data_IF_524534795191
#
_entry.id   IF_524534795191
#
_cell.length_a   1.000
_cell.length_b   1.000
_cell.length_c   1.000
_cell.angle_alpha   90.00
_cell.angle_beta   90.00
_cell.angle_gamma   90.00
#
_symmetry.space_group_name_H-M   'P 1'
#
loop_
_entity.id
_entity.type
_entity.pdbx_description
1 polymer ?
#
# COMPACT_ATOMS: atom_id res chain seq x y z
N UNK A 1 -23.68 10.15 5.67
CA UNK A 1 -22.63 9.71 6.05
C UNK A 1 -21.50 9.96 4.42
N UNK A 2 -20.55 10.49 4.18
CA UNK A 2 -19.61 10.97 3.26
C UNK A 2 -18.58 9.57 3.36
N UNK A 3 -18.84 9.76 1.89
CA UNK A 3 -17.19 8.17 1.53
C UNK A 3 -16.11 8.76 0.86
N UNK A 4 -14.90 8.54 1.21
CA UNK A 4 -13.67 9.19 0.53
C UNK A 4 -12.96 8.21 -0.15
N UNK A 5 -12.85 8.49 -1.37
CA UNK A 5 -11.79 7.64 -2.20
C UNK A 5 -10.67 8.49 -2.95
N UNK A 6 -9.43 7.71 -2.42
CA UNK A 6 -8.27 8.08 -3.24
C UNK A 6 -7.71 7.26 -3.88
N UNK A 7 -6.91 7.34 -4.84
CA UNK A 7 -6.02 7.08 -6.14
C UNK A 7 -4.72 7.31 -5.48
N UNK A 8 -3.36 6.67 -5.18
CA UNK A 8 -2.70 6.74 -5.19
C UNK A 8 -1.09 6.28 -6.00
N UNK A 9 -0.35 6.66 -6.17
CA UNK A 9 0.91 6.12 -7.05
C UNK A 9 2.15 6.18 -6.05
N UNK A 10 2.92 5.51 -5.69
CA UNK A 10 3.97 5.16 -4.50
C UNK A 10 5.11 4.95 -5.73
N UNK A 11 6.21 5.69 -6.19
CA UNK A 11 7.38 5.56 -7.01
C UNK A 11 7.98 4.54 -6.38
N UNK A 12 8.99 4.47 -7.49
CA UNK A 12 10.12 2.88 -6.95
C UNK A 12 11.30 3.78 -6.03
N UNK A 13 11.55 4.79 -5.83
CA UNK A 13 12.18 5.12 -5.09
C UNK A 13 11.48 5.33 -3.46
N UNK A 14 12.27 4.60 -2.50
CA UNK A 14 11.87 4.89 -1.61
C UNK A 14 12.02 5.85 -0.24
N UNK A 15 12.68 7.21 -1.02
CA UNK A 15 12.39 7.93 -0.14
C UNK A 15 11.14 9.27 -0.62
N UNK A 16 10.83 8.93 -1.89
CA UNK A 16 9.48 9.68 -2.04
C UNK A 16 8.41 8.78 -2.13
N UNK A 17 8.44 7.94 -1.69
CA UNK A 17 7.46 6.67 -0.84
C UNK A 17 6.86 7.17 0.38
N UNK A 18 8.04 7.57 1.21
CA UNK A 18 7.78 7.77 2.82
C UNK A 18 7.30 9.33 2.91
N UNK A 19 7.45 10.10 1.52
CA UNK A 19 7.04 11.07 1.94
C UNK A 19 5.41 11.37 1.64
N UNK A 20 4.91 10.11 0.00
CA UNK A 20 3.85 9.91 0.22
C UNK A 20 2.78 8.90 1.06
N UNK A 21 3.59 7.92 2.18
CA UNK A 21 3.21 7.68 3.36
C UNK A 21 2.70 8.83 4.52
N UNK A 22 3.72 9.69 4.61
CA UNK A 22 3.80 11.05 5.64
C UNK A 22 2.53 12.06 5.22
N UNK A 23 1.85 12.06 3.75
CA UNK A 23 0.91 12.82 3.35
C UNK A 23 -0.20 12.40 3.20
N UNK A 24 -0.52 10.91 3.07
CA UNK A 24 -1.86 9.51 3.06
C UNK A 24 -2.14 10.02 4.62
N UNK A 25 -1.34 10.01 5.54
CA UNK A 25 -1.74 10.28 7.41
C UNK A 25 -1.93 11.44 7.79
N UNK A 26 -1.46 12.68 6.65
CA UNK A 26 -1.70 13.86 7.23
C UNK A 26 -3.44 13.85 6.51
N UNK A 27 -3.99 13.14 5.78
CA UNK A 27 -5.31 13.31 4.89
C UNK A 27 -5.90 12.31 6.28
N UNK A 28 -5.77 11.14 6.44
CA UNK A 28 -6.31 10.29 7.41
C UNK A 28 -6.51 11.46 8.62
N UNK A 29 -5.91 12.31 8.81
CA UNK A 29 -6.35 13.26 10.52
C UNK A 29 -7.23 13.34 9.93
N UNK A 30 -7.88 14.61 8.46
CA UNK A 30 -8.85 15.33 7.93
C UNK A 30 -9.54 14.53 7.60
N UNK A 31 -9.34 12.95 7.35
CA UNK A 31 -10.87 12.33 6.80
C UNK A 31 -11.76 12.18 8.10
N UNK A 32 -10.78 11.76 9.56
CA UNK A 32 -10.96 11.25 10.42
C UNK A 32 -11.70 9.75 10.86
N UNK A 33 -13.39 9.73 11.36
CA UNK A 33 -14.00 9.04 11.58
C UNK A 33 -14.81 8.22 10.48
N UNK A 34 -14.85 9.28 9.43
CA UNK A 34 -15.29 8.90 7.96
C UNK A 34 -14.90 7.79 6.68
N UNK A 35 -15.51 6.79 6.64
CA UNK A 35 -15.19 5.75 5.46
C UNK A 35 -13.89 5.94 4.71
N UNK A 36 -13.05 5.45 4.54
CA UNK A 36 -11.96 6.01 3.37
C UNK A 36 -11.13 4.58 2.68
N UNK A 37 -11.17 4.78 1.37
CA UNK A 37 -10.57 3.88 0.97
C UNK A 37 -9.54 4.57 -0.27
N UNK A 38 -8.37 3.87 0.00
CA UNK A 38 -6.88 4.13 -0.69
C UNK A 38 -7.06 2.91 -1.48
N UNK A 39 -6.49 3.57 -2.79
CA UNK A 39 -6.67 2.42 -4.71
C UNK A 39 -5.16 2.78 -4.49
N UNK A 40 -4.47 1.96 -5.20
CA UNK A 40 -2.88 2.52 -5.86
C UNK A 40 -2.10 1.07 -6.15
N UNK A 41 -1.33 1.53 -6.96
CA UNK A 41 -0.10 1.06 -7.06
C UNK A 41 1.15 1.23 -5.91
N UNK A 42 1.06 1.03 -4.97
CA UNK A 42 2.06 1.43 -3.79
C UNK A 42 3.46 1.02 -4.03
N UNK A 43 3.99 0.04 -5.41
CA UNK A 43 5.38 -0.35 -5.13
C UNK A 43 6.23 -0.68 -3.93
N UNK A 44 5.23 -1.36 -3.12
CA UNK A 44 5.36 -1.78 -1.92
C UNK A 44 4.86 -3.28 -1.70
N UNK A 45 5.37 -3.93 -0.88
CA UNK A 45 4.70 -4.95 0.39
C UNK A 45 4.62 -5.58 0.91
N UNK A 46 3.63 -6.12 1.49
CA UNK A 46 3.57 -6.58 3.16
C UNK A 46 4.15 -7.81 3.62
N UNK A 47 4.46 -8.77 2.35
CA UNK A 47 4.89 -9.55 2.76
C UNK A 47 6.25 -10.42 1.34
N UNK A 48 7.02 -11.14 2.25
CA UNK A 48 7.78 -11.50 1.07
C UNK A 48 7.03 -12.68 -0.01
N UNK A 49 6.38 -13.16 0.79
CA UNK A 49 5.37 -14.22 -0.47
C UNK A 49 4.80 -13.06 -1.26
N UNK A 50 4.37 -11.79 -1.17
CA UNK A 50 4.21 -11.16 -2.23
C UNK A 50 5.21 -10.83 -3.66
N UNK A 51 6.05 -11.37 -3.76
CA UNK A 51 7.38 -10.99 -4.32
C UNK A 51 7.98 -12.13 -5.08
N UNK A 52 8.10 -12.13 -6.39
CA UNK A 52 8.71 -13.52 -6.47
C UNK A 52 10.09 -12.75 -7.78
N UNK A 53 11.27 -13.38 -7.61
CA UNK A 53 12.30 -12.84 -8.30
C UNK A 53 13.23 -11.99 -7.96
N UNK A 54 13.07 -11.48 -6.80
CA UNK A 54 13.62 -10.20 -6.48
C UNK A 54 14.88 -10.75 -5.86
N UNK A 55 15.80 -9.95 -6.00
CA UNK A 55 17.34 -10.63 -5.20
C UNK A 55 17.82 -9.07 -4.38
N UNK A 56 17.10 -8.07 -4.17
CA UNK A 56 17.55 -6.94 -3.08
C UNK A 56 17.22 -7.27 -1.90
N UNK A 57 17.54 -6.17 -0.71
CA UNK A 57 16.69 -6.72 0.68
C UNK A 57 15.55 -5.15 0.49
N UNK A 58 14.36 -5.73 0.56
CA UNK A 58 12.97 -4.95 0.73
C UNK A 58 12.66 -5.09 2.22
N UNK A 59 13.60 -5.59 2.93
CA UNK A 59 12.97 -5.39 4.58
C UNK A 59 12.70 -3.84 5.03
N UNK A 60 13.92 -3.05 4.72
CA UNK A 60 13.19 -1.73 5.47
C UNK A 60 12.22 -1.53 4.42
N UNK A 61 11.94 -1.41 2.96
CA UNK A 61 10.75 -0.48 2.75
C UNK A 61 9.45 -1.35 2.85
N UNK A 62 9.45 -2.49 2.89
CA UNK A 62 8.08 -3.56 3.88
C UNK A 62 7.58 -2.58 5.13
N UNK A 63 9.25 -2.88 6.13
CA UNK A 63 8.76 -2.20 7.28
C UNK A 63 8.61 -0.84 7.32
N UNK A 64 8.37 0.30 6.27
CA UNK A 64 8.01 1.32 5.96
C UNK A 64 6.80 1.90 6.04
N UNK A 65 6.25 0.26 5.09
CA UNK A 65 4.81 0.33 4.06
C UNK A 65 4.23 0.08 5.36
N UNK A 66 4.72 -1.34 6.40
CA UNK A 66 3.63 -2.00 7.22
C UNK A 66 3.56 -0.65 8.75
N UNK A 67 4.44 -0.40 8.66
CA UNK A 67 4.48 1.20 9.66
C UNK A 67 3.52 2.52 8.92
N UNK A 68 3.45 2.54 8.52
CA UNK A 68 2.31 3.76 7.24
C UNK A 68 1.14 3.03 7.76
N UNK A 69 0.45 1.55 7.69
CA UNK A 69 -0.64 0.90 7.84
C UNK A 69 -1.04 1.23 9.32
N UNK A 70 -0.08 1.03 10.43
CA UNK A 70 -0.58 1.41 11.07
C UNK A 70 -1.09 2.80 11.93
N UNK A 71 0.07 3.80 11.42
CA UNK A 71 -0.12 4.83 11.38
C UNK A 71 -1.67 5.72 10.88
N UNK A 72 -1.87 5.17 9.97
CA UNK A 72 -3.31 5.51 9.13
C UNK A 72 -4.47 4.69 9.39
N UNK A 73 -4.26 3.79 10.31
CA UNK A 73 -5.35 2.96 10.16
C UNK A 73 -6.16 1.94 9.56
N UNK A 74 -5.36 1.98 8.27
CA UNK A 74 -5.79 1.37 7.11
C UNK A 74 -5.31 -0.34 7.31
N UNK A 75 -5.80 -1.14 6.67
CA UNK A 75 -5.98 -2.49 6.28
C UNK A 75 -6.27 -2.70 5.18
N UNK A 76 -5.44 -4.00 5.06
CA UNK A 76 -5.52 -4.34 3.53
C UNK A 76 -6.80 -5.08 3.11
N UNK A 77 -7.50 -4.48 2.18
CA UNK A 77 -8.94 -4.91 1.58
C UNK A 77 -8.41 -6.47 0.76
N UNK A 78 -9.18 -7.59 0.89
CA UNK A 78 -9.34 -8.76 0.66
C UNK A 78 -9.54 -8.62 -0.69
N UNK A 79 -8.45 -8.94 -1.88
CA UNK A 79 -8.64 -9.21 -3.37
C UNK A 79 -8.85 -10.37 -3.48
N UNK A 80 -9.76 -10.56 -4.69
CA UNK A 80 -10.45 -12.04 -5.52
C UNK A 80 -9.79 -11.75 -6.19
N UNK A 81 -8.28 -13.17 -7.17
CA UNK A 81 -7.73 -12.65 -8.78
C UNK A 81 -6.87 -13.27 -8.34
N UNK A 82 -5.87 -12.94 -9.41
CA UNK A 82 -4.58 -12.93 -9.48
C UNK A 82 -4.07 -12.86 -8.36
N UNK A 83 -2.85 -13.65 -7.61
CA UNK A 83 -2.12 -12.78 -6.42
C UNK A 83 -1.22 -11.89 -6.88
N UNK A 84 -0.57 -12.50 -7.61
CA UNK A 84 0.46 -10.99 -8.41
C UNK A 84 -0.74 -10.51 -9.84
N UNK A 85 -0.50 -9.00 -9.74
CA UNK A 85 -0.85 -8.06 -10.30
C UNK A 85 -0.08 -7.67 -11.22
N UNK A 86 1.71 -7.43 -10.97
CA UNK A 86 2.55 -6.51 -11.87
C UNK A 86 3.60 -7.81 -12.76
N UNK A 87 4.39 -7.89 -13.42
CA UNK A 87 5.25 -8.43 -13.90
C UNK A 87 6.45 -7.52 -14.19
N UNK A 88 7.61 -7.50 -14.59
CA UNK A 88 8.68 -6.91 -15.06
C UNK A 88 9.10 -7.85 -16.02
N UNK A 89 8.88 -8.05 -17.09
CA UNK A 89 9.46 -8.45 -18.52
C UNK A 89 11.39 -8.60 -18.74
N UNK A 90 11.74 -7.73 -18.32
CA UNK A 90 13.00 -7.44 -17.84
C UNK A 90 13.44 -8.53 -16.62
N UNK A 91 13.14 -7.99 -15.39
CA UNK A 91 13.73 -8.43 -14.43
C UNK A 91 12.90 -10.02 -13.60
N UNK A 92 12.47 -10.54 -14.49
CA UNK A 92 11.60 -11.71 -14.20
C UNK A 92 10.66 -11.30 -12.45
N UNK A 93 10.48 -10.13 -12.27
CA UNK A 93 10.15 -9.95 -10.59
C UNK A 93 8.53 -9.94 -11.02
N UNK A 94 7.59 -10.33 -9.82
CA UNK A 94 6.37 -10.23 -9.61
C UNK A 94 5.59 -9.59 -8.82
N UNK A 95 4.93 -8.61 -8.30
CA UNK A 95 4.80 -8.29 -7.40
C UNK A 95 3.07 -8.09 -7.43
N UNK A 96 2.45 -8.04 -6.46
CA UNK A 96 0.57 -7.90 -5.65
C UNK A 96 0.46 -6.46 -5.36
N UNK A 97 -0.46 -5.81 -6.02
CA UNK A 97 -0.77 -4.96 -5.59
C UNK A 97 -1.92 -4.96 -4.68
N UNK A 98 -1.80 -3.65 -3.49
CA UNK A 98 -2.42 -3.58 -2.57
C UNK A 98 -3.82 -2.87 -2.86
N UNK A 99 -5.26 -2.95 -2.05
CA UNK A 99 -5.66 -2.18 -1.73
C UNK A 99 -6.01 -1.74 -0.29
N UNK A 100 -6.66 -0.64 0.26
CA UNK A 100 -6.74 -0.87 1.38
C UNK A 100 -7.92 0.43 1.92
N UNK A 101 -8.24 0.18 3.10
CA UNK A 101 -9.12 1.01 4.06
C UNK A 101 -9.33 0.63 4.96
N UNK A 102 -10.00 1.97 5.89
CA UNK A 102 -10.24 2.14 7.41
C UNK A 102 -11.15 1.31 7.54
N UNK A 103 -10.94 0.65 8.57
CA UNK A 103 -12.13 -0.91 8.93
C UNK A 103 -13.21 0.33 9.69
N UNK A 104 -14.60 -0.14 9.52
CA UNK A 104 -15.79 -0.04 10.56
C UNK A 104 -15.54 0.21 11.65
N UNK A 105 -15.37 0.61 12.50
CA UNK A 105 -15.47 0.48 14.07
C UNK A 105 -17.34 -0.56 13.76
N UNK A 106 -16.94 -1.83 14.48
CA UNK A 106 -18.31 -2.46 14.84
C UNK A 106 -19.05 -2.33 15.80
#
# INVERSE_FOLDING_TARGET
MSSLVSIAYGLNDVNTRRELWTHLVSIMEDVGDDPWIVLGDFNDVLDNSEVCGYSGDINVAMGDFRAFLVDSGLAPLPSQGAYFTWHNSHLAYVQRLELQTIPLLS
#
